data_IF_098311991201
#
_entry.id   IF_098311991201
#
_cell.length_a   1.000
_cell.length_b   1.000
_cell.length_c   1.000
_cell.angle_alpha   90.00
_cell.angle_beta   90.00
_cell.angle_gamma   90.00
#
_symmetry.space_group_name_H-M   'P 1'
#
loop_
_entity.id
_entity.type
_entity.pdbx_description
1 polymer ?
#
# COMPACT_ATOMS: atom_id res chain seq x y z
N UNK A 1 19.60 -13.00 -0.84
CA UNK A 1 19.89 -12.28 -1.85
C UNK A 1 19.19 -10.40 -0.84
N UNK A 2 20.14 -9.47 -0.86
CA UNK A 2 19.83 -8.45 -0.55
C UNK A 2 18.80 -7.64 -1.33
N UNK A 3 17.93 -6.58 -0.55
CA UNK A 3 17.10 -6.05 -1.53
C UNK A 3 17.65 -5.24 -2.63
N UNK A 4 17.59 -4.76 -3.70
CA UNK A 4 17.79 -3.76 -4.50
C UNK A 4 17.75 -2.31 -4.16
N UNK A 5 18.47 -1.08 -4.49
CA UNK A 5 18.08 -0.09 -3.86
C UNK A 5 16.88 0.52 -4.04
N UNK A 6 16.51 0.41 -5.37
CA UNK A 6 14.80 0.47 -6.47
C UNK A 6 13.70 -0.17 -5.56
N UNK A 7 14.01 -1.21 -4.70
CA UNK A 7 13.01 -2.01 -4.04
C UNK A 7 12.74 -1.26 -2.50
N UNK A 8 13.93 -0.99 -2.07
CA UNK A 8 14.25 -0.32 -0.92
C UNK A 8 13.52 1.16 -0.97
N UNK A 9 13.83 2.15 -2.03
CA UNK A 9 13.04 3.11 -2.18
C UNK A 9 11.34 3.19 -2.72
N UNK A 10 10.78 2.24 -2.88
CA UNK A 10 9.48 1.96 -3.58
C UNK A 10 9.08 1.31 -1.78
N UNK A 11 9.48 0.87 -1.22
CA UNK A 11 8.68 0.19 0.33
C UNK A 11 8.71 1.32 1.06
N UNK A 12 9.67 2.14 1.06
CA UNK A 12 9.99 3.71 1.82
C UNK A 12 8.64 4.62 1.33
N UNK A 13 8.47 4.78 0.04
CA UNK A 13 7.16 5.39 -0.33
C UNK A 13 5.87 4.73 0.37
N UNK A 14 5.99 3.68 -0.11
CA UNK A 14 4.32 2.81 0.57
C UNK A 14 4.10 3.00 1.55
N UNK A 15 5.55 2.82 2.44
CA UNK A 15 5.25 2.89 3.82
C UNK A 15 4.86 4.46 4.59
N UNK A 16 5.28 5.17 4.02
CA UNK A 16 4.71 6.61 3.68
C UNK A 16 3.57 7.25 3.40
N UNK A 17 3.59 6.31 2.18
CA UNK A 17 1.80 6.45 2.00
C UNK A 17 0.80 6.26 2.70
N UNK A 18 1.13 4.66 3.40
CA UNK A 18 0.04 4.00 4.33
C UNK A 18 -0.21 4.83 5.19
N UNK A 19 0.92 5.69 5.62
CA UNK A 19 1.15 6.74 7.17
C UNK A 19 0.08 7.55 6.87
N UNK A 20 0.50 8.28 5.64
CA UNK A 20 -0.19 10.09 5.58
C UNK A 20 -2.18 8.93 5.22
N UNK A 21 -2.13 7.94 4.62
CA UNK A 21 -3.83 7.74 4.69
C UNK A 21 -4.47 7.16 5.81
N UNK A 22 -3.88 6.29 6.95
CA UNK A 22 -3.91 6.02 7.96
C UNK A 22 -4.16 7.67 8.80
N UNK A 23 -3.10 8.44 8.83
CA UNK A 23 -3.51 10.46 9.54
C UNK A 23 -4.79 10.66 8.57
N UNK A 24 -5.07 10.48 7.23
CA UNK A 24 -6.13 10.75 7.02
C UNK A 24 -7.64 10.12 7.25
N UNK A 25 -7.75 8.91 8.13
CA UNK A 25 -8.82 8.16 8.45
C UNK A 25 -9.04 7.19 7.55
N UNK A 26 -8.27 6.71 6.76
CA UNK A 26 -8.56 5.43 5.89
C UNK A 26 -8.14 4.24 7.18
N UNK A 27 -7.90 3.19 6.75
CA UNK A 27 -7.74 1.70 7.40
C UNK A 27 -7.20 1.50 6.07
N UNK A 28 -6.04 1.00 6.29
CA UNK A 28 -5.73 -0.05 5.51
C UNK A 28 -5.49 -1.16 5.73
N UNK A 29 -6.64 -2.06 4.41
CA UNK A 29 -6.73 -3.32 4.44
C UNK A 29 -5.56 -4.16 4.10
N UNK A 30 -5.20 -3.74 3.25
CA UNK A 30 -3.81 -5.03 2.77
C UNK A 30 -2.63 -3.94 2.24
N UNK A 31 -1.66 -4.83 2.13
CA UNK A 31 -0.70 -4.00 1.18
C UNK A 31 0.38 -5.25 0.50
N UNK A 32 0.90 -4.52 -0.91
CA UNK A 32 1.26 -5.88 -1.74
C UNK A 32 1.14 -6.99 -2.22
N UNK A 33 -0.23 -6.78 -2.44
CA UNK A 33 -1.25 -7.47 -2.43
C UNK A 33 -0.89 -8.39 -3.66
N UNK A 34 -1.01 -9.80 -4.72
CA UNK A 34 -0.87 -9.99 -5.36
C UNK A 34 -1.61 -11.25 -5.55
N UNK A 35 -1.99 -11.45 -7.19
CA UNK A 35 -2.64 -12.01 -7.73
C UNK A 35 -2.53 -13.08 -8.56
N UNK A 36 -2.86 -14.14 -9.51
CA UNK A 36 -2.72 -14.86 -10.76
C UNK A 36 -2.90 -13.81 -11.90
N UNK A 37 -3.90 -12.41 -11.53
CA UNK A 37 -4.65 -11.77 -12.87
C UNK A 37 -3.81 -10.62 -12.49
N UNK A 38 -3.04 -10.03 -11.24
CA UNK A 38 -2.47 -8.60 -11.26
C UNK A 38 -2.08 -8.40 -9.98
N UNK A 39 -1.75 -7.11 -9.54
CA UNK A 39 -0.75 -6.71 -7.94
C UNK A 39 -1.21 -5.38 -7.84
N UNK A 40 -1.65 -4.94 -6.63
CA UNK A 40 -2.49 -3.72 -6.14
C UNK A 40 -1.35 -3.43 -5.07
N UNK A 41 -0.47 -2.35 -4.78
CA UNK A 41 0.21 -1.55 -3.83
C UNK A 41 -0.54 -1.36 -2.49
N UNK A 42 -1.97 -0.71 -2.24
CA UNK A 42 -2.24 -0.62 -0.90
C UNK A 42 -3.99 -0.99 -1.39
N UNK A 43 -4.54 -1.66 -0.21
CA UNK A 43 -6.15 -2.06 -0.49
C UNK A 43 -6.20 -0.62 0.68
N UNK A 44 -7.41 0.41 0.67
CA UNK A 44 -7.98 0.94 1.97
C UNK A 44 -9.12 1.03 2.09
N UNK A 45 -10.24 1.11 3.53
CA UNK A 45 -11.33 1.90 3.59
C UNK A 45 -11.18 3.07 4.08
N UNK A 46 -12.40 3.44 3.77
CA UNK A 46 -13.05 5.14 4.56
C UNK A 46 -14.12 4.90 4.26
N UNK A 47 -15.06 4.79 5.57
CA UNK A 47 -16.19 4.54 5.77
C UNK A 47 -16.61 3.58 4.99
N UNK A 48 -17.79 3.62 4.32
CA UNK A 48 -18.07 2.62 3.39
C UNK A 48 -17.24 2.29 2.19
N UNK A 49 -16.48 3.15 2.06
CA UNK A 49 -16.04 3.10 0.61
C UNK A 49 -14.53 2.02 0.69
N UNK A 50 -14.25 1.11 -0.87
CA UNK A 50 -12.76 0.93 -0.72
C UNK A 50 -12.18 1.30 -1.64
N UNK A 51 -10.90 1.62 -1.61
CA UNK A 51 -9.70 2.45 -2.28
C UNK A 51 -8.88 1.78 -2.61
N UNK A 52 -8.57 2.31 -4.12
CA UNK A 52 -6.95 1.22 -4.23
C UNK A 52 -6.48 2.08 -4.88
N UNK A 53 -4.48 2.14 -4.22
CA UNK A 53 -3.62 2.82 -4.20
C UNK A 53 -2.40 1.61 -4.96
#
# INVERSE_FOLDING_TARGET
>A
MSKTEKQLIGEKGESEAVKWLRQKGFSVLERNYWTKWGELDIVTKKGAEIVFV
#
